data_IF_938877905232
#
_entry.id   IF_938877905232
#
_cell.length_a   1.000
_cell.length_b   1.000
_cell.length_c   1.000
_cell.angle_alpha   90.00
_cell.angle_beta   90.00
_cell.angle_gamma   90.00
#
_symmetry.space_group_name_H-M   'P 1'
#
loop_
_entity.id
_entity.type
_entity.pdbx_description
1 polymer ?
#
# COMPACT_ATOMS: atom_id res chain seq x y z
N UNK A 1 -0.85 61.52 -15.88
CA UNK A 1 -0.80 61.43 -14.35
C UNK A 1 -1.62 59.86 -14.07
N UNK A 2 -1.08 58.79 -14.00
CA UNK A 2 0.10 58.07 -14.08
C UNK A 2 0.10 56.32 -14.46
N UNK A 3 1.58 56.08 -14.70
CA UNK A 3 1.56 54.43 -14.28
C UNK A 3 2.79 54.75 -14.21
N UNK A 4 3.44 54.06 -12.77
CA UNK A 4 5.16 53.56 -13.05
C UNK A 4 4.58 51.54 -11.65
N UNK A 5 4.40 50.94 -13.30
CA UNK A 5 5.73 49.47 -12.89
C UNK A 5 5.21 48.41 -11.74
N UNK A 6 4.78 47.52 -12.50
CA UNK A 6 5.18 45.94 -11.75
C UNK A 6 5.74 45.47 -13.14
N UNK A 7 7.15 45.38 -13.95
CA UNK A 7 7.60 44.86 -14.26
C UNK A 7 9.05 44.51 -13.69
N UNK A 8 8.99 42.98 -13.14
CA UNK A 8 9.94 42.86 -13.06
C UNK A 8 10.14 41.63 -11.84
N UNK A 9 9.88 40.58 -12.38
CA UNK A 9 10.00 39.19 -11.36
C UNK A 9 9.58 38.27 -11.97
N UNK A 10 9.07 37.45 -13.17
CA UNK A 10 8.29 37.01 -13.97
C UNK A 10 9.62 35.70 -14.39
N UNK A 11 10.78 36.14 -13.98
CA UNK A 11 12.15 35.05 -14.47
C UNK A 11 12.71 34.74 -13.36
N UNK A 12 12.01 34.72 -12.11
CA UNK A 12 11.99 33.89 -11.05
C UNK A 12 11.76 33.31 -10.05
N UNK A 13 10.33 33.01 -10.89
CA UNK A 13 9.12 32.64 -9.98
C UNK A 13 9.00 31.04 -10.72
N UNK A 14 9.41 30.77 -11.39
CA UNK A 14 9.64 28.79 -11.99
C UNK A 14 10.97 28.28 -11.51
N UNK A 15 12.57 28.81 -11.38
CA UNK A 15 13.23 28.20 -10.88
C UNK A 15 12.71 28.13 -9.25
N UNK A 16 12.29 28.77 -8.08
CA UNK A 16 11.92 29.30 -7.16
C UNK A 16 10.87 28.10 -6.53
N UNK A 17 9.87 27.95 -7.50
CA UNK A 17 8.92 26.82 -7.98
C UNK A 17 9.55 25.18 -8.02
N UNK A 18 10.30 25.39 -8.46
CA UNK A 18 10.79 23.65 -9.25
C UNK A 18 11.95 23.51 -7.96
N UNK A 19 12.79 23.88 -7.38
CA UNK A 19 13.34 24.34 -6.37
C UNK A 19 12.76 23.46 -5.13
N UNK A 20 11.31 24.64 -4.87
CA UNK A 20 10.62 24.35 -3.19
C UNK A 20 10.01 22.66 -3.50
N UNK A 21 9.87 22.53 -4.94
CA UNK A 21 8.78 21.11 -5.49
C UNK A 21 9.99 20.19 -5.33
N UNK A 22 11.39 20.03 -5.51
CA UNK A 22 12.29 18.85 -5.32
C UNK A 22 12.77 19.42 -3.74
N UNK A 23 12.65 20.28 -3.44
CA UNK A 23 12.72 20.06 -1.68
C UNK A 23 11.94 19.77 -0.92
N UNK A 24 10.49 19.62 -1.42
CA UNK A 24 9.57 18.87 -0.92
C UNK A 24 9.45 17.29 -1.11
N UNK A 25 9.76 16.97 -2.45
CA UNK A 25 9.61 15.37 -2.96
C UNK A 25 11.32 14.87 -2.15
N UNK A 26 11.72 15.68 -1.71
CA UNK A 26 13.36 14.83 -1.18
C UNK A 26 12.72 14.48 0.12
N UNK A 27 11.45 15.38 0.65
CA UNK A 27 11.29 15.14 2.09
C UNK A 27 10.32 14.27 2.01
N UNK A 28 8.99 13.95 0.91
CA UNK A 28 8.28 13.18 1.18
C UNK A 28 8.60 11.57 0.67
N UNK A 29 9.69 11.61 -0.28
CA UNK A 29 10.61 10.32 -0.30
C UNK A 29 11.46 9.50 1.50
N UNK A 30 11.89 10.71 2.45
CA UNK A 30 12.47 10.51 3.63
C UNK A 30 11.35 9.85 4.35
N UNK A 31 9.90 10.30 4.31
CA UNK A 31 9.46 10.21 5.09
C UNK A 31 8.74 8.40 4.57
N UNK A 32 8.54 8.45 3.45
CA UNK A 32 7.83 7.04 2.89
C UNK A 32 9.16 5.99 2.82
N UNK A 33 10.39 6.35 3.37
CA UNK A 33 11.45 5.24 3.48
C UNK A 33 11.76 5.04 4.85
N UNK A 34 11.30 5.87 5.82
CA UNK A 34 11.02 5.96 7.04
C UNK A 34 9.47 4.94 7.43
N UNK A 35 8.83 5.20 6.92
CA UNK A 35 7.50 4.81 7.28
C UNK A 35 7.23 3.10 6.37
N UNK A 36 8.30 2.80 5.42
CA UNK A 36 8.38 1.63 5.15
C UNK A 36 9.54 0.28 6.02
N UNK A 37 10.42 1.54 6.17
CA UNK A 37 11.80 0.61 7.32
C UNK A 37 10.44 0.37 8.98
N UNK A 38 9.55 1.01 9.45
CA UNK A 38 8.99 0.58 10.37
C UNK A 38 8.40 -0.36 10.27
N UNK A 39 7.22 -0.07 9.26
CA UNK A 39 6.47 -1.38 8.99
C UNK A 39 7.34 -2.77 9.01
N UNK A 40 8.54 -2.68 7.71
CA UNK A 40 9.43 -3.71 7.84
C UNK A 40 10.36 -4.34 9.07
N UNK A 41 10.67 -3.82 10.29
CA UNK A 41 10.88 -3.56 11.79
C UNK A 41 9.22 -4.22 12.09
N UNK A 42 8.49 -3.62 12.11
CA UNK A 42 6.95 -4.56 13.14
C UNK A 42 6.98 -5.75 12.33
N UNK A 43 7.31 -6.01 10.82
CA UNK A 43 6.83 -7.22 10.61
C UNK A 43 8.28 -8.74 10.85
N UNK A 44 9.21 -8.03 11.16
CA UNK A 44 10.36 -8.67 11.08
C UNK A 44 10.06 -9.09 12.86
N UNK A 45 9.59 -8.24 13.54
CA UNK A 45 9.25 -8.69 15.20
C UNK A 45 8.19 -9.58 15.53
N UNK A 46 6.92 -9.71 14.30
CA UNK A 46 6.18 -10.41 14.42
C UNK A 46 6.10 -11.57 13.63
N UNK A 47 7.58 -12.00 12.81
CA UNK A 47 8.11 -13.41 12.55
C UNK A 47 8.85 -14.27 13.40
N UNK A 48 9.26 -13.66 14.64
CA UNK A 48 10.32 -14.15 15.50
C UNK A 48 9.28 -14.77 16.77
N UNK A 49 8.16 -14.07 16.81
CA UNK A 49 6.98 -14.50 17.93
C UNK A 49 5.95 -15.73 17.81
N UNK A 50 6.54 -16.26 16.09
CA UNK A 50 5.58 -17.52 15.64
C UNK A 50 6.28 -18.67 15.82
N UNK A 51 7.48 -18.86 16.78
CA UNK A 51 8.29 -20.01 16.51
C UNK A 51 8.82 -20.36 17.94
N UNK A 52 7.58 -20.56 18.58
CA UNK A 52 7.17 -21.59 20.04
C UNK A 52 6.11 -21.98 19.68
N UNK A 53 5.75 -22.90 19.23
CA UNK A 53 4.59 -23.72 19.36
C UNK A 53 4.65 -25.39 18.41
N UNK A 54 4.35 -26.18 18.60
CA UNK A 54 4.62 -27.58 17.90
C UNK A 54 4.16 -27.69 16.83
N UNK A 55 4.64 -28.67 16.07
CA UNK A 55 3.38 -28.94 14.47
C UNK A 55 2.13 -29.79 15.15
N UNK A 56 1.19 -29.32 15.10
CA UNK A 56 -0.39 -29.31 14.94
C UNK A 56 -0.95 -29.19 13.52
N UNK A 57 -0.89 -29.90 12.34
CA UNK A 57 -2.21 -30.34 12.53
C UNK A 57 -2.91 -29.45 12.02
N UNK A 58 -3.82 -29.58 11.13
CA UNK A 58 -5.34 -28.66 10.55
C UNK A 58 -4.99 -27.24 11.07
N UNK A 59 -4.91 -26.61 9.04
CA UNK A 59 -4.92 -25.29 9.35
C UNK A 59 -6.46 -25.09 9.55
N UNK A 60 -6.76 -23.95 10.51
CA UNK A 60 -8.23 -23.62 11.38
C UNK A 60 -8.71 -23.51 9.74
N UNK A 61 -9.83 -23.63 10.23
CA UNK A 61 -11.51 -23.97 9.51
C UNK A 61 -11.65 -22.82 10.68
N UNK A 62 -11.52 -21.31 10.73
CA UNK A 62 -11.93 -20.06 11.30
C UNK A 62 -13.51 -20.31 10.72
N UNK A 63 -14.23 -20.26 11.55
CA UNK A 63 -15.85 -20.11 10.65
C UNK A 63 -16.01 -19.39 10.71
N UNK A 64 -16.68 -19.23 9.14
CA UNK A 64 -17.06 -18.27 8.28
C UNK A 64 -18.34 -17.13 8.58
N UNK A 65 -18.21 -16.49 9.38
CA UNK A 65 -19.17 -15.79 9.86
C UNK A 65 -18.96 -14.19 8.99
N UNK A 66 -19.78 -14.01 7.85
CA UNK A 66 -19.35 -13.12 7.06
C UNK A 66 -20.35 -11.67 7.81
N UNK A 67 -19.85 -10.43 8.55
CA UNK A 67 -20.52 -9.32 8.44
C UNK A 67 -20.47 -8.99 6.65
N UNK A 68 -21.33 -7.86 6.45
CA UNK A 68 -20.87 -7.28 4.98
C UNK A 68 -19.43 -6.22 4.87
N UNK A 69 -18.66 -6.63 5.66
CA UNK A 69 -18.03 -5.78 5.28
C UNK A 69 -16.47 -7.01 4.54
N UNK A 70 -16.73 -8.36 4.29
CA UNK A 70 -15.91 -9.75 4.06
C UNK A 70 -15.59 -9.48 2.73
N UNK A 71 -15.22 -8.28 1.88
CA UNK A 71 -14.66 -8.54 0.48
C UNK A 71 -13.03 -8.35 0.77
N UNK A 72 -12.37 -7.73 1.66
CA UNK A 72 -11.02 -7.63 2.09
C UNK A 72 -11.08 -9.93 2.12
N UNK A 73 -11.57 -10.19 3.12
CA UNK A 73 -11.51 -11.40 3.68
C UNK A 73 -11.49 -12.50 2.27
N UNK A 74 -12.54 -12.52 1.57
CA UNK A 74 -12.53 -12.94 0.19
C UNK A 74 -11.14 -13.00 -1.17
N UNK A 75 -10.87 -11.55 -1.19
CA UNK A 75 -9.80 -11.54 -1.91
C UNK A 75 -8.40 -12.72 -0.62
N UNK A 76 -8.45 -12.33 0.06
CA UNK A 76 -6.84 -12.83 0.58
C UNK A 76 -7.42 -14.52 0.62
N UNK A 77 -8.32 -15.04 0.21
CA UNK A 77 -8.52 -16.23 0.11
C UNK A 77 -8.36 -16.70 -0.94
N UNK A 78 -8.86 -15.84 -1.97
CA UNK A 78 -8.57 -15.78 -3.61
C UNK A 78 -6.78 -15.68 -3.87
N UNK A 79 -6.41 -14.99 -3.15
CA UNK A 79 -4.79 -14.87 -3.36
C UNK A 79 -4.14 -15.98 -2.77
N UNK A 80 -4.29 -16.97 -1.87
CA UNK A 80 -3.80 -17.84 -1.60
C UNK A 80 -4.24 -19.02 -2.03
N UNK A 81 -5.13 -19.30 -2.93
CA UNK A 81 -5.79 -20.28 -3.76
C UNK A 81 -4.86 -20.14 -5.30
N UNK A 82 -4.59 -19.44 -5.55
CA UNK A 82 -3.63 -19.16 -6.54
C UNK A 82 -1.99 -19.37 -6.33
N UNK A 83 -1.66 -19.18 -5.13
CA UNK A 83 -0.57 -19.53 -5.08
C UNK A 83 -0.45 -21.50 -4.77
N UNK A 84 -1.27 -21.46 -4.20
CA UNK A 84 -1.66 -22.92 -4.01
C UNK A 84 -1.73 -23.86 -5.59
N UNK A 85 -1.76 -22.96 -6.63
CA UNK A 85 -1.76 -23.59 -8.12
C UNK A 85 -3.81 -23.85 -8.71
N UNK A 86 -4.34 -23.82 -7.43
CA UNK A 86 -5.76 -24.36 -7.30
C UNK A 86 -6.89 -23.14 -8.44
N UNK A 87 -6.31 -22.52 -8.57
CA UNK A 87 -6.74 -20.99 -9.29
C UNK A 87 -5.86 -20.81 -10.37
N UNK A 88 -6.11 -20.42 -11.95
CA UNK A 88 -5.60 -20.18 -12.32
C UNK A 88 -5.75 -18.42 -12.08
N UNK A 89 -4.43 -17.48 -12.96
CA UNK A 89 -4.55 -16.01 -12.71
C UNK A 89 -5.71 -15.76 -13.65
N UNK A 90 -6.34 -16.07 -14.60
CA UNK A 90 -7.30 -15.97 -15.34
C UNK A 90 -8.42 -15.96 -14.20
N UNK A 91 -8.63 -17.20 -13.61
CA UNK A 91 -9.93 -17.37 -12.79
C UNK A 91 -10.19 -16.25 -11.01
N UNK A 92 -8.88 -15.88 -10.74
CA UNK A 92 -8.54 -14.89 -10.03
C UNK A 92 -9.26 -13.65 -10.13
N UNK A 93 -8.67 -12.95 -11.25
CA UNK A 93 -9.27 -11.99 -11.97
C UNK A 93 -11.21 -12.11 -12.18
N UNK A 94 -11.43 -13.11 -12.80
CA UNK A 94 -12.94 -12.96 -12.61
C UNK A 94 -13.70 -13.09 -11.37
N UNK A 95 -12.94 -13.76 -10.55
CA UNK A 95 -13.52 -14.05 -9.01
C UNK A 95 -13.99 -12.71 -8.90
N UNK A 96 -12.19 -11.77 -8.48
CA UNK A 96 -12.51 -10.77 -7.72
C UNK A 96 -13.58 -9.72 -8.98
N UNK A 97 -13.35 -9.70 -9.81
CA UNK A 97 -14.67 -8.74 -10.68
C UNK A 97 -15.67 -9.27 -10.32
N UNK A 98 -16.58 -10.32 -9.95
CA UNK A 98 -17.39 -10.52 -9.01
C UNK A 98 -17.63 -10.43 -7.68
N UNK A 99 -16.66 -9.93 -7.33
CA UNK A 99 -16.75 -9.53 -5.49
C UNK A 99 -16.71 -8.31 -5.41
N UNK A 100 -16.47 -7.32 -6.19
CA UNK A 100 -16.83 -5.93 -6.73
C UNK A 100 -17.87 -5.37 -7.46
N UNK A 101 -18.18 -5.90 -7.92
CA UNK A 101 -19.64 -5.69 -8.93
C UNK A 101 -20.68 -5.57 -8.09
#
# INVERSE_FOLDING_TARGET
MGAPLVRGLVVGGAAYAAGRSAANAARDEQDQNQAIADLQAQQAQAAYQGQQAPPAGYQQTAGYQPPATDVAGKLTQLGEMVQQGLLTPAEFAAAKAKLLA
#
